data_IF_807799619045
#
_entry.id   IF_807799619045
#
_cell.length_a   1.000
_cell.length_b   1.000
_cell.length_c   1.000
_cell.angle_alpha   90.00
_cell.angle_beta   90.00
_cell.angle_gamma   90.00
#
_symmetry.space_group_name_H-M   'P 1'
#
loop_
_entity.id
_entity.type
_entity.pdbx_description
1 polymer ?
#
# COMPACT_ATOMS: atom_id res chain seq x y z
N UNK A 1 8.12 -14.49 -2.83
CA UNK A 1 7.24 -13.86 -2.43
C UNK A 1 6.08 -14.12 -3.68
N UNK A 2 6.46 -13.89 -4.73
CA UNK A 2 6.30 -13.21 -6.29
C UNK A 2 5.71 -14.05 -7.01
N UNK A 3 6.09 -15.60 -6.52
CA UNK A 3 6.03 -16.18 -8.31
C UNK A 3 4.93 -16.89 -8.68
N UNK A 4 3.91 -16.17 -7.88
CA UNK A 4 2.51 -16.28 -8.92
C UNK A 4 2.29 -15.52 -9.35
N UNK A 5 2.69 -14.41 -9.37
CA UNK A 5 2.88 -13.20 -9.91
C UNK A 5 3.81 -13.42 -11.19
N UNK A 6 4.74 -14.15 -11.16
CA UNK A 6 6.03 -13.97 -12.16
C UNK A 6 5.42 -15.88 -12.73
N UNK A 7 4.74 -16.67 -12.51
CA UNK A 7 3.87 -17.83 -13.38
C UNK A 7 2.91 -17.10 -14.36
N UNK A 8 1.96 -16.11 -13.49
CA UNK A 8 1.31 -15.92 -14.51
C UNK A 8 1.78 -14.53 -15.62
N UNK A 9 2.74 -13.79 -15.51
CA UNK A 9 3.56 -13.30 -16.24
C UNK A 9 2.71 -11.48 -15.98
N UNK A 10 2.79 -11.67 -14.78
CA UNK A 10 1.83 -10.23 -14.07
C UNK A 10 3.30 -9.81 -13.24
N UNK A 11 2.90 -8.40 -12.98
CA UNK A 11 3.62 -7.60 -11.91
C UNK A 11 2.61 -7.14 -10.67
N UNK A 12 3.50 -7.53 -9.47
CA UNK A 12 3.11 -6.85 -8.38
C UNK A 12 2.81 -5.06 -8.62
N UNK A 13 1.57 -4.34 -8.48
CA UNK A 13 1.75 -2.93 -8.84
C UNK A 13 1.39 -2.42 -7.22
N UNK A 14 0.84 -3.12 -6.34
CA UNK A 14 0.53 -2.45 -4.95
C UNK A 14 0.53 -3.64 -3.97
N UNK A 15 0.76 -3.42 -2.57
CA UNK A 15 0.60 -4.02 -1.47
C UNK A 15 -0.53 -3.72 -0.68
N UNK A 16 -1.28 -4.20 0.05
CA UNK A 16 -2.29 -4.16 0.34
C UNK A 16 -2.80 -4.42 2.04
N UNK A 17 -2.65 -3.76 2.80
CA UNK A 17 -3.07 -3.87 4.53
C UNK A 17 -4.20 -3.22 4.88
N UNK A 18 -4.49 -3.70 6.20
CA UNK A 18 -5.02 -2.92 7.40
C UNK A 18 -4.67 -2.41 8.48
N UNK A 19 -5.08 -0.86 9.22
CA UNK A 19 -4.89 -1.01 9.97
C UNK A 19 -6.48 -1.08 10.87
N UNK A 20 -6.37 -1.91 11.88
CA UNK A 20 -7.62 -2.17 12.69
C UNK A 20 -8.09 -0.89 13.29
N UNK A 21 -7.17 -0.30 14.33
CA UNK A 21 -7.30 0.86 15.23
C UNK A 21 -6.46 2.25 15.01
N UNK A 22 -6.15 2.36 13.61
CA UNK A 22 -5.72 4.07 13.12
C UNK A 22 -6.00 4.11 11.59
N UNK A 23 -6.01 5.59 11.60
CA UNK A 23 -6.13 5.92 10.14
C UNK A 23 -5.97 5.41 9.08
N UNK A 24 -5.80 5.48 8.15
CA UNK A 24 -4.96 4.97 6.40
C UNK A 24 -4.13 5.88 5.96
N UNK A 25 -3.15 5.62 7.39
CA UNK A 25 -1.54 6.42 6.66
C UNK A 25 -0.45 5.45 7.15
N UNK A 26 0.26 5.58 6.23
CA UNK A 26 1.83 4.30 6.32
C UNK A 26 2.51 5.06 8.03
N UNK A 27 2.53 3.90 8.38
CA UNK A 27 3.11 3.47 10.27
C UNK A 27 4.81 3.89 9.86
N UNK A 28 5.48 3.96 11.01
CA UNK A 28 7.30 3.95 10.75
C UNK A 28 7.34 2.79 9.87
N UNK A 29 6.95 1.49 10.23
CA UNK A 29 7.04 0.42 9.84
C UNK A 29 6.61 -0.16 8.62
N UNK A 30 5.24 0.39 8.30
CA UNK A 30 5.35 0.59 6.61
C UNK A 30 5.82 1.17 5.83
N UNK A 31 6.91 2.60 6.48
CA UNK A 31 7.97 3.05 5.47
C UNK A 31 9.33 2.32 5.24
N UNK A 32 9.49 1.31 6.40
CA UNK A 32 10.62 0.73 6.60
C UNK A 32 10.20 -0.62 5.43
N UNK A 33 9.44 -1.03 5.22
CA UNK A 33 8.62 -2.44 4.45
C UNK A 33 8.39 -1.28 3.10
N UNK A 34 7.91 -0.25 2.83
CA UNK A 34 7.74 0.56 1.48
C UNK A 34 9.30 0.81 0.89
N UNK A 35 10.56 1.01 1.37
CA UNK A 35 11.86 0.88 0.77
C UNK A 35 12.51 -0.24 0.11
N UNK A 36 12.15 -1.28 0.90
CA UNK A 36 12.09 -2.39 0.24
C UNK A 36 11.54 -3.17 -1.08
N UNK A 37 10.20 -2.95 -0.69
CA UNK A 37 8.82 -2.67 -1.48
C UNK A 37 8.27 -1.49 -2.40
N UNK A 38 9.01 -1.23 -2.66
CA UNK A 38 8.94 0.41 -3.72
C UNK A 38 7.67 0.30 -4.41
N UNK A 39 6.51 -0.05 -4.01
CA UNK A 39 5.13 -0.33 -5.19
C UNK A 39 3.66 0.71 -4.46
N UNK A 40 2.73 0.82 -4.47
CA UNK A 40 2.07 1.54 -3.98
C UNK A 40 1.21 0.91 -2.82
N UNK A 41 1.03 0.99 -1.76
CA UNK A 41 0.48 0.70 -0.38
C UNK A 41 -0.87 0.97 -0.59
N UNK A 42 -1.84 0.55 -0.46
CA UNK A 42 -3.44 0.68 -0.02
C UNK A 42 -3.70 0.04 1.02
N UNK A 43 -3.78 1.15 2.29
CA UNK A 43 -3.70 1.18 3.61
C UNK A 43 -5.42 0.94 3.92
N UNK A 44 -6.70 0.19 4.75
CA UNK A 44 -7.53 0.32 4.91
C UNK A 44 -7.46 0.86 6.57
N UNK A 45 -8.24 1.65 7.02
CA UNK A 45 -8.77 2.22 8.08
C UNK A 45 -10.16 1.60 8.43
N UNK A 46 -9.47 1.05 10.12
CA UNK A 46 -10.84 0.04 10.60
C UNK A 46 -11.30 1.04 11.56
N UNK A 47 -11.19 2.69 11.58
CA UNK A 47 -11.66 3.73 12.35
C UNK A 47 -12.40 4.37 11.25
N UNK A 48 -11.72 4.94 10.37
CA UNK A 48 -12.32 6.22 9.39
C UNK A 48 -13.24 5.02 8.33
N UNK A 49 -13.05 3.78 8.04
CA UNK A 49 -13.23 2.41 7.23
C UNK A 49 -13.30 3.04 5.65
N UNK A 50 -12.16 3.64 5.33
CA UNK A 50 -11.67 4.17 4.20
C UNK A 50 -10.26 3.50 4.01
N UNK A 51 -9.91 3.67 2.66
CA UNK A 51 -9.33 3.27 2.09
C UNK A 51 -8.26 4.63 1.56
N UNK A 52 -7.13 4.30 1.41
CA UNK A 52 -6.38 5.37 1.12
C UNK A 52 -4.98 4.88 0.57
N UNK A 53 -4.08 5.40 -0.67
CA UNK A 53 -3.29 4.55 -1.34
C UNK A 53 -2.04 5.44 -1.05
N UNK A 54 -0.54 5.08 -0.68
CA UNK A 54 0.18 5.91 -0.87
C UNK A 54 1.93 5.39 -1.24
N UNK A 55 2.72 6.29 -2.01
CA UNK A 55 3.96 5.65 -2.74
C UNK A 55 4.86 6.43 -2.23
N UNK A 56 6.40 5.84 -1.71
CA UNK A 56 7.20 6.61 -1.12
C UNK A 56 8.34 6.83 -1.77
N UNK A 57 8.74 7.95 -2.11
CA UNK A 57 9.53 8.56 -2.87
C UNK A 57 10.65 9.30 -2.02
N UNK A 58 11.19 10.29 -1.72
CA UNK A 58 11.42 11.07 -1.05
C UNK A 58 10.80 11.26 0.20
N UNK A 59 9.24 11.33 0.68
CA UNK A 59 8.53 11.57 1.13
C UNK A 59 7.20 10.22 0.91
N UNK A 60 6.33 10.53 1.60
CA UNK A 60 5.30 9.41 1.61
C UNK A 60 3.76 10.67 0.53
N UNK A 61 3.67 10.49 -0.71
CA UNK A 61 2.61 10.65 -1.52
C UNK A 61 1.71 9.91 -1.63
N UNK A 62 0.13 10.63 -1.49
CA UNK A 62 -1.01 9.77 -1.56
C UNK A 62 -1.01 9.94 -3.00
N UNK A 63 -2.12 8.35 -3.36
CA UNK A 63 -2.12 8.44 -4.48
C UNK A 63 -3.79 8.46 -4.56
N UNK A 64 -4.80 8.74 -5.80
CA UNK A 64 -6.14 8.72 -5.97
C UNK A 64 -6.28 7.57 -6.38
N UNK A 65 -7.59 6.50 -5.74
CA UNK A 65 -8.19 5.34 -6.04
C UNK A 65 -8.99 5.88 -6.77
N UNK A 66 -9.06 5.27 -8.47
CA UNK A 66 -10.85 5.67 -9.35
C UNK A 66 -11.04 4.06 -9.31
N UNK A 67 -12.54 4.23 -9.24
CA UNK A 67 -13.20 2.46 -9.34
C UNK A 67 -13.96 3.53 -10.25
N UNK A 68 -13.83 1.81 -11.34
CA UNK A 68 -14.81 2.12 -12.59
C UNK A 68 -15.97 1.34 -12.73
#
# INVERSE_FOLDING_TARGET
VYKTAEDKKMQVVAIFHSHPNSEAYPSETDKKFMQSNPVVWMIYSGVTRDFKAYFLELEIIQVAIEVK
#
